data_IF_506633698007
#
_entry.id   IF_506633698007
#
_cell.length_a   1.000
_cell.length_b   1.000
_cell.length_c   1.000
_cell.angle_alpha   90.00
_cell.angle_beta   90.00
_cell.angle_gamma   90.00
#
_symmetry.space_group_name_H-M   'P 1'
#
loop_
_entity.id
_entity.type
_entity.pdbx_description
1 polymer ?
#
# COMPACT_ATOMS: atom_id res chain seq x y z
N UNK A 1 7.94 -13.89 2.17
CA UNK A 1 7.74 -14.05 0.75
C UNK A 1 6.48 -15.05 0.49
N UNK A 2 5.62 -15.28 -0.74
CA UNK A 2 4.17 -16.46 -0.91
C UNK A 2 4.99 -16.92 -1.51
N UNK A 3 4.68 -18.24 -1.65
CA UNK A 3 4.64 -19.58 -2.47
C UNK A 3 3.58 -19.80 -3.58
N UNK A 4 3.53 -19.53 -4.87
CA UNK A 4 3.05 -19.82 -5.56
C UNK A 4 2.26 -20.91 -5.41
N UNK A 5 1.45 -21.39 -6.14
CA UNK A 5 0.81 -22.61 -7.42
C UNK A 5 1.73 -23.54 -7.93
N UNK A 6 2.55 -22.80 -8.68
CA UNK A 6 3.39 -23.00 -9.61
C UNK A 6 4.83 -23.31 -9.65
N UNK A 7 5.04 -23.38 -8.03
CA UNK A 7 6.51 -23.62 -7.54
C UNK A 7 7.38 -22.39 -6.73
N UNK A 8 6.71 -20.87 -7.93
CA UNK A 8 7.83 -20.15 -7.84
C UNK A 8 7.52 -19.22 -6.35
N UNK A 9 8.50 -18.20 -5.65
CA UNK A 9 8.21 -17.36 -4.78
C UNK A 9 8.41 -15.79 -5.04
N UNK A 10 7.40 -14.97 -4.76
CA UNK A 10 7.42 -13.76 -5.04
C UNK A 10 7.24 -12.82 -3.40
N UNK A 11 7.28 -11.65 -3.28
CA UNK A 11 7.17 -10.80 -2.22
C UNK A 11 5.33 -10.65 -2.82
N UNK A 12 4.71 -9.99 -1.62
CA UNK A 12 3.92 -9.57 -1.40
C UNK A 12 3.37 -8.11 -2.63
N UNK A 13 4.56 -7.81 -2.42
CA UNK A 13 4.96 -6.35 -3.33
C UNK A 13 4.95 -6.80 -4.94
N UNK A 14 5.65 -7.60 -5.00
CA UNK A 14 5.82 -8.21 -6.44
C UNK A 14 4.30 -8.89 -7.01
N UNK A 15 3.19 -9.75 -6.22
CA UNK A 15 2.48 -9.70 -6.76
C UNK A 15 1.12 -8.97 -6.77
N UNK A 16 1.30 -7.78 -6.08
CA UNK A 16 0.56 -6.87 -6.32
C UNK A 16 0.88 -6.04 -7.58
N UNK A 17 2.05 -5.62 -7.86
CA UNK A 17 2.49 -4.83 -9.06
C UNK A 17 2.00 -5.73 -10.42
N UNK A 18 2.16 -7.20 -10.17
CA UNK A 18 1.76 -7.97 -11.49
C UNK A 18 0.20 -8.30 -11.30
N UNK A 19 -0.36 -7.60 -10.51
CA UNK A 19 -2.18 -7.55 -10.60
C UNK A 19 -2.08 -6.39 -11.04
N UNK A 20 -1.82 -5.16 -10.40
CA UNK A 20 -1.91 -3.70 -11.48
C UNK A 20 -1.97 -3.68 -12.65
N UNK A 21 -0.62 -4.17 -12.72
CA UNK A 21 -0.09 -3.86 -14.51
C UNK A 21 -1.29 -4.41 -15.49
N UNK A 22 -1.95 -5.80 -14.75
CA UNK A 22 -2.78 -6.28 -15.62
C UNK A 22 -3.94 -5.07 -15.53
N UNK A 23 -4.41 -4.84 -14.60
CA UNK A 23 -5.53 -3.82 -14.59
C UNK A 23 -5.61 -2.83 -14.83
N UNK A 24 -4.01 -2.18 -15.16
CA UNK A 24 -4.00 -0.94 -16.27
C UNK A 24 -3.89 -1.37 -17.61
N UNK A 25 -3.25 -2.33 -18.03
CA UNK A 25 -3.32 -3.07 -19.52
C UNK A 25 -4.80 -3.26 -19.54
N UNK A 26 -6.07 -3.62 -18.67
CA UNK A 26 -7.22 -4.44 -18.84
C UNK A 26 -8.02 -2.88 -19.20
N UNK A 27 -7.77 -1.79 -18.72
CA UNK A 27 -8.71 -0.84 -18.79
C UNK A 27 -8.32 0.61 -19.91
N UNK A 28 -7.25 0.15 -20.55
CA UNK A 28 -7.17 0.27 -21.96
C UNK A 28 -8.33 0.03 -22.98
N UNK A 29 -8.27 -1.39 -23.20
CA UNK A 29 -9.64 -1.88 -23.71
C UNK A 29 -10.84 -1.89 -23.45
N UNK A 30 -11.27 -1.31 -22.50
CA UNK A 30 -12.29 -1.25 -22.02
C UNK A 30 -13.31 0.64 -22.43
N UNK A 31 -14.47 0.82 -22.00
CA UNK A 31 -15.19 1.87 -22.21
C UNK A 31 -15.21 2.57 -20.62
N UNK A 32 -14.32 4.22 -20.96
CA UNK A 32 -13.75 4.78 -19.49
C UNK A 32 -14.91 4.67 -18.86
N UNK A 33 -13.94 3.99 -17.41
CA UNK A 33 -15.08 4.98 -16.11
C UNK A 33 -14.21 5.42 -15.53
N UNK A 34 -14.56 6.47 -14.83
CA UNK A 34 -13.70 7.49 -14.11
C UNK A 34 -13.25 7.11 -12.90
N UNK A 35 -14.28 5.84 -12.40
CA UNK A 35 -14.33 5.48 -10.80
C UNK A 35 -13.33 4.47 -10.77
N UNK A 36 -13.87 3.72 -11.88
CA UNK A 36 -12.68 2.53 -11.75
C UNK A 36 -10.73 3.25 -12.30
N UNK A 37 -10.91 3.90 -13.23
CA UNK A 37 -9.94 4.88 -12.99
C UNK A 37 -9.22 5.03 -12.06
N UNK A 38 -9.85 6.43 -11.51
CA UNK A 38 -9.39 7.06 -10.29
C UNK A 38 -8.69 5.70 -9.01
N UNK A 39 -9.75 4.35 -8.73
CA UNK A 39 -9.13 3.63 -8.47
C UNK A 39 -7.60 2.62 -8.22
N UNK A 40 -7.55 2.60 -9.74
CA UNK A 40 -6.37 1.76 -10.06
C UNK A 40 -4.94 3.40 -10.05
N UNK A 41 -5.46 4.21 -10.00
CA UNK A 41 -4.38 5.72 -10.38
C UNK A 41 -3.91 5.82 -8.68
N UNK A 42 -4.69 5.66 -7.94
CA UNK A 42 -4.69 5.52 -6.47
C UNK A 42 -3.64 4.52 -6.01
N UNK A 43 -3.45 3.26 -6.45
CA UNK A 43 -2.97 2.22 -6.35
C UNK A 43 -1.56 2.16 -6.18
N UNK A 44 -1.26 2.72 -7.49
CA UNK A 44 0.78 3.35 -7.56
C UNK A 44 1.45 3.88 -6.58
N UNK A 45 0.96 5.16 -6.40
CA UNK A 45 1.14 6.11 -5.05
C UNK A 45 1.60 4.86 -3.51
N UNK A 46 0.31 4.09 -2.96
CA UNK A 46 0.32 2.81 -2.37
C UNK A 46 1.73 1.85 -2.60
N UNK A 47 1.76 1.14 -3.66
CA UNK A 47 2.60 0.52 -4.26
C UNK A 47 4.14 0.56 -3.86
N UNK A 48 4.04 1.90 -4.76
CA UNK A 48 5.68 2.84 -4.36
C UNK A 48 6.28 2.85 -3.00
N UNK A 49 5.03 3.55 -2.56
CA UNK A 49 5.29 3.92 -0.72
C UNK A 49 5.89 2.80 -0.29
N UNK A 50 5.34 1.39 0.07
CA UNK A 50 5.76 0.47 0.84
C UNK A 50 7.00 -0.40 -0.05
N UNK A 51 7.36 0.18 -1.47
CA UNK A 51 8.59 -0.21 -2.52
C UNK A 51 9.87 0.68 -1.23
N UNK A 52 9.34 2.05 -1.21
CA UNK A 52 10.22 3.26 -1.14
C UNK A 52 10.49 3.14 0.51
N UNK A 53 9.52 2.16 1.19
CA UNK A 53 9.42 2.48 2.55
C UNK A 53 9.04 4.73 2.79
N UNK A 54 8.54 5.27 1.92
CA UNK A 54 8.27 6.42 2.03
C UNK A 54 6.81 6.85 2.23
N UNK A 55 6.56 6.82 3.25
CA UNK A 55 5.20 7.29 3.44
C UNK A 55 4.38 8.52 3.55
N UNK A 56 5.18 9.35 3.04
CA UNK A 56 4.50 10.74 3.20
C UNK A 56 3.74 11.26 2.12
N UNK A 57 3.25 10.42 1.18
CA UNK A 57 2.30 10.48 0.00
C UNK A 57 0.67 9.65 0.37
N UNK A 58 1.23 9.09 1.75
CA UNK A 58 0.07 8.58 1.52
C UNK A 58 -0.55 8.04 2.89
N UNK A 59 -0.31 9.14 4.16
CA UNK A 59 -0.76 9.11 5.37
C UNK A 59 -1.89 9.99 5.60
N UNK A 60 -2.70 10.11 4.62
CA UNK A 60 -3.86 10.95 4.52
C UNK A 60 -5.10 9.74 4.34
N UNK A 61 -4.33 8.85 3.09
CA UNK A 61 -4.90 7.77 2.76
C UNK A 61 -5.34 6.50 2.77
N UNK A 62 -4.43 5.77 3.55
CA UNK A 62 -4.13 4.62 4.02
C UNK A 62 -4.13 4.56 5.47
N UNK A 63 -5.28 3.92 6.03
CA UNK A 63 -5.69 3.70 7.05
C UNK A 63 -4.27 3.28 8.18
N UNK A 64 -3.47 2.08 8.11
CA UNK A 64 -2.74 1.35 8.35
C UNK A 64 -1.52 2.66 8.76
N UNK A 65 -1.14 3.13 7.45
CA UNK A 65 -0.36 4.64 7.45
C UNK A 65 -0.45 5.18 7.90
N UNK A 66 -1.82 5.89 8.29
CA UNK A 66 -2.66 6.92 9.28
C UNK A 66 -2.01 6.42 10.70
N UNK A 67 -2.97 5.05 11.40
CA UNK A 67 -2.51 4.80 12.39
C UNK A 67 -0.70 4.44 12.68
N UNK A 68 0.33 4.53 12.13
CA UNK A 68 1.41 4.64 12.25
C UNK A 68 2.14 5.47 12.05
N UNK A 69 1.18 6.28 11.74
CA UNK A 69 2.19 7.97 12.03
C UNK A 69 1.71 8.80 13.16
N UNK A 70 0.13 8.12 13.56
CA UNK A 70 -0.30 8.62 14.99
C UNK A 70 0.61 7.99 15.66
N UNK A 71 0.46 6.53 15.82
CA UNK A 71 1.39 5.86 17.05
C UNK A 71 3.13 6.51 17.27
N UNK A 72 3.56 6.72 16.32
CA UNK A 72 5.36 7.23 16.11
C UNK A 72 5.46 8.17 16.68
N UNK A 73 3.96 8.89 16.05
CA UNK A 73 4.03 10.95 16.95
C UNK A 73 3.79 10.23 18.79
N UNK A 74 3.33 9.48 19.13
CA UNK A 74 2.86 9.14 20.14
C UNK A 74 4.22 8.57 20.95
N UNK A 75 4.36 8.02 20.42
CA UNK A 75 6.16 6.95 21.12
C UNK A 75 6.87 8.30 20.71
N UNK A 76 7.42 9.57 20.03
CA UNK A 76 7.86 10.22 19.81
C UNK A 76 8.07 11.08 21.19
N UNK A 77 6.62 11.78 21.00
CA UNK A 77 6.27 12.93 22.21
C UNK A 77 6.59 12.01 23.60
N UNK A 78 6.57 10.83 23.90
CA UNK A 78 6.64 10.43 25.51
C UNK A 78 6.72 9.49 26.10
N UNK A 79 7.77 8.79 24.60
CA UNK A 79 9.37 8.06 24.79
C UNK A 79 8.61 6.44 25.35
N UNK A 80 7.14 6.49 24.59
CA UNK A 80 6.58 5.19 24.68
C UNK A 80 6.87 3.94 24.05
N UNK A 81 7.03 2.79 24.32
CA UNK A 81 6.95 2.05 23.69
C UNK A 81 5.60 1.16 23.42
N UNK A 82 5.97 0.46 21.83
CA UNK A 82 4.26 -0.78 21.04
C UNK A 82 3.79 -1.38 21.73
N UNK A 83 4.17 -1.49 22.91
CA UNK A 83 3.37 -2.35 23.91
C UNK A 83 2.70 -1.48 24.96
N UNK A 84 2.75 -0.42 25.08
CA UNK A 84 2.13 0.65 25.99
C UNK A 84 0.36 0.68 25.72
N UNK A 85 -0.24 0.40 27.28
CA UNK A 85 -1.91 0.25 26.78
C UNK A 85 -2.66 1.26 26.55
N UNK A 86 -1.40 2.47 25.74
CA UNK A 86 -2.12 4.01 25.23
C UNK A 86 -2.02 3.72 24.02
N UNK A 87 -1.27 2.75 23.44
CA UNK A 87 -0.70 2.60 21.75
C UNK A 87 -1.70 1.31 21.42
#
# INVERSE_FOLDING_TARGET
PVRLAGGRQASALDIQREYYARAVEYLQSREPDTQIQQVVELTTPQLDAVESQDFAKVDTEIDWVIKRKLFQRYQDRYNMELSDPKI
#
